data_IF_210986539501
#
_entry.id   IF_210986539501
#
_cell.length_a   1.000
_cell.length_b   1.000
_cell.length_c   1.000
_cell.angle_alpha   90.00
_cell.angle_beta   90.00
_cell.angle_gamma   90.00
#
_symmetry.space_group_name_H-M   'P 1'
#
loop_
_entity.id
_entity.type
_entity.pdbx_description
1 polymer ?
#
# COMPACT_ATOMS: atom_id res chain seq x y z
N UNK A 1 4.06 -0.74 17.62
CA UNK A 1 4.00 -1.15 16.50
C UNK A 1 2.36 -1.23 15.98
N UNK A 2 2.11 -0.83 14.85
CA UNK A 2 0.61 -0.85 14.63
C UNK A 2 0.19 -2.04 13.77
N UNK A 3 -0.43 -3.32 14.60
CA UNK A 3 -0.73 -4.35 13.72
C UNK A 3 -1.11 -4.19 12.49
N UNK A 4 -2.29 -3.70 12.63
CA UNK A 4 -3.25 -3.34 11.21
C UNK A 4 -2.04 -2.83 9.75
N UNK A 5 -1.18 -1.82 10.22
CA UNK A 5 -0.12 -1.09 9.45
C UNK A 5 0.97 -2.49 8.74
N UNK A 6 1.17 -3.41 9.95
CA UNK A 6 2.04 -4.76 9.76
C UNK A 6 1.48 -5.56 8.36
N UNK A 7 0.24 -6.17 8.93
CA UNK A 7 -0.77 -6.56 7.96
C UNK A 7 -1.24 -6.08 6.81
N UNK A 8 -1.53 -4.80 6.28
CA UNK A 8 -1.52 -4.19 5.16
C UNK A 8 -0.14 -4.64 4.38
N UNK A 9 1.43 -3.87 5.34
CA UNK A 9 2.56 -3.94 4.51
C UNK A 9 2.74 -6.12 3.94
N UNK A 10 2.38 -6.71 4.81
CA UNK A 10 2.66 -7.79 4.20
C UNK A 10 1.59 -8.24 3.06
N UNK A 11 0.40 -7.95 3.11
CA UNK A 11 -0.49 -7.82 1.87
C UNK A 11 0.05 -7.34 0.83
N UNK A 12 0.82 -5.93 0.65
CA UNK A 12 1.71 -5.72 -0.36
C UNK A 12 2.55 -5.97 -0.68
N UNK A 13 3.45 -6.84 -0.01
CA UNK A 13 4.23 -7.68 -0.34
C UNK A 13 4.00 -9.03 -0.57
N UNK A 14 2.53 -9.38 -0.73
CA UNK A 14 2.61 -10.70 -1.58
C UNK A 14 1.95 -10.23 -2.60
N UNK A 15 1.63 -9.04 -3.14
CA UNK A 15 1.67 -8.51 -4.50
C UNK A 15 3.01 -8.54 -4.79
N UNK A 16 3.76 -7.67 -4.51
CA UNK A 16 4.96 -7.25 -5.10
C UNK A 16 6.20 -8.55 -5.47
N UNK A 17 5.61 -9.71 -4.86
CA UNK A 17 6.38 -10.95 -5.00
C UNK A 17 5.51 -11.52 -6.13
N UNK A 18 4.13 -12.00 -5.87
CA UNK A 18 3.62 -12.22 -6.94
C UNK A 18 3.87 -11.59 -8.98
N UNK A 19 3.81 -10.43 -8.54
CA UNK A 19 3.90 -9.72 -10.33
C UNK A 19 5.34 -9.47 -10.16
N UNK A 20 6.41 -9.74 -9.54
CA UNK A 20 7.36 -9.01 -9.46
C UNK A 20 7.87 -7.23 -9.52
N UNK A 21 7.45 -6.89 -8.98
CA UNK A 21 7.32 -5.76 -9.36
C UNK A 21 7.34 -5.26 -8.00
N UNK A 22 7.97 -3.71 -7.53
CA UNK A 22 7.86 -3.32 -5.88
C UNK A 22 6.92 -2.16 -6.47
N UNK A 23 6.11 -1.96 -5.03
CA UNK A 23 5.07 -0.98 -4.85
C UNK A 23 5.04 0.26 -5.50
N UNK A 24 6.45 0.65 -5.48
CA UNK A 24 6.52 2.23 -6.02
C UNK A 24 6.42 2.08 -7.65
N UNK A 25 7.17 1.15 -8.32
CA UNK A 25 6.65 0.98 -9.81
C UNK A 25 5.38 0.11 -9.84
N UNK A 26 4.43 -0.41 -9.06
CA UNK A 26 3.20 -0.80 -8.99
C UNK A 26 2.03 0.29 -8.96
N UNK A 27 2.52 1.40 -8.04
CA UNK A 27 2.01 3.03 -7.90
C UNK A 27 2.03 3.42 -9.01
N UNK A 28 3.21 3.63 -9.83
CA UNK A 28 3.16 4.85 -10.76
C UNK A 28 2.18 4.00 -12.14
N UNK A 29 2.19 2.54 -12.12
CA UNK A 29 1.72 2.16 -13.13
C UNK A 29 -0.13 2.10 -13.16
N UNK A 30 -0.29 1.77 -11.89
CA UNK A 30 -1.83 1.92 -11.52
C UNK A 30 -2.15 3.48 -11.68
N UNK A 31 -1.18 4.31 -11.15
CA UNK A 31 -1.66 5.86 -11.20
C UNK A 31 -1.91 6.32 -12.29
N UNK A 32 -1.20 5.42 -13.77
CA UNK A 32 -1.16 5.89 -14.87
C UNK A 32 -2.26 5.03 -15.92
N UNK A 33 -3.19 4.06 -15.04
CA UNK A 33 -3.82 3.14 -16.09
C UNK A 33 -3.31 2.13 -17.05
N UNK A 34 -1.63 1.95 -16.59
CA UNK A 34 -1.02 0.47 -17.46
C UNK A 34 -1.70 -0.91 -16.26
N UNK A 35 -2.02 -0.89 -15.49
CA UNK A 35 -2.05 -2.04 -14.79
C UNK A 35 -3.67 -2.60 -14.87
N UNK A 36 -3.87 -3.78 -15.15
CA UNK A 36 -4.76 -4.69 -15.99
C UNK A 36 -6.09 -4.40 -14.96
N UNK A 37 -7.21 -4.58 -15.20
CA UNK A 37 -8.57 -4.47 -14.05
C UNK A 37 -9.11 -5.45 -13.42
N UNK A 38 -8.06 -6.46 -13.71
CA UNK A 38 -7.98 -7.42 -12.67
C UNK A 38 -8.40 -7.01 -11.20
N UNK A 39 -8.84 -8.59 -10.64
CA UNK A 39 -9.03 -8.01 -9.06
C UNK A 39 -8.13 -7.75 -7.65
N UNK A 40 -7.23 -8.32 -8.36
CA UNK A 40 -5.89 -7.90 -7.38
C UNK A 40 -5.11 -6.97 -7.80
N UNK A 41 -5.52 -5.82 -9.27
CA UNK A 41 -5.07 -4.71 -9.10
C UNK A 41 -5.91 -3.53 -7.98
N UNK A 42 -6.69 -3.70 -8.20
CA UNK A 42 -8.34 -3.17 -7.35
C UNK A 42 -8.04 -3.10 -5.72
N UNK A 43 -7.40 -4.85 -5.62
CA UNK A 43 -7.37 -4.67 -4.32
C UNK A 43 -6.31 -4.35 -3.78
N UNK A 44 -4.91 -4.46 -4.48
CA UNK A 44 -3.49 -3.74 -3.82
C UNK A 44 -3.67 -2.20 -3.98
N UNK A 45 -4.38 -1.54 -5.00
CA UNK A 45 -4.43 -0.20 -4.69
C UNK A 45 -5.19 0.17 -3.60
N UNK A 46 -6.06 -0.49 -3.04
CA UNK A 46 -6.69 -0.37 -1.86
C UNK A 46 -6.07 -0.39 -0.71
N UNK A 47 -5.42 -1.31 -0.75
CA UNK A 47 -4.66 -1.82 0.20
C UNK A 47 -3.96 -0.95 0.68
N UNK A 48 -3.01 -0.42 -0.70
CA UNK A 48 -2.03 0.46 -0.61
C UNK A 48 -2.49 2.02 0.39
N UNK A 49 -3.28 2.69 -0.36
CA UNK A 49 -3.95 3.84 0.18
C UNK A 49 -4.63 3.71 1.65
N UNK A 50 -4.99 2.54 2.12
CA UNK A 50 -5.07 2.26 3.41
C UNK A 50 -3.82 2.60 4.25
N UNK A 51 -2.81 1.93 3.96
CA UNK A 51 -1.71 1.68 4.20
C UNK A 51 -1.21 3.22 4.40
N UNK A 52 -0.89 3.97 3.40
CA UNK A 52 -0.85 5.72 3.54
C UNK A 52 -1.42 6.23 4.48
N UNK A 53 -2.89 6.27 4.53
CA UNK A 53 -3.24 6.65 5.60
C UNK A 53 -3.53 6.10 7.21
N UNK A 54 -3.25 5.03 7.20
CA UNK A 54 -3.06 4.80 9.12
C UNK A 54 -1.42 5.50 8.87
N UNK A 55 -0.34 4.89 7.84
CA UNK A 55 1.27 5.73 8.20
C UNK A 55 0.65 7.33 9.02
N UNK A 56 0.44 7.94 8.00
CA UNK A 56 0.09 9.20 7.74
C UNK A 56 -0.57 9.55 9.18
N UNK A 57 -1.56 8.70 9.65
CA UNK A 57 -2.66 8.98 11.00
C UNK A 57 -1.00 8.79 12.36
N UNK A 58 -0.31 7.76 12.07
CA UNK A 58 0.45 7.56 13.14
C UNK A 58 1.72 8.59 13.33
N UNK A 59 1.70 8.72 11.95
CA UNK A 59 3.44 10.16 11.77
C UNK A 59 2.21 11.36 12.37
N UNK A 60 1.43 11.85 12.36
CA UNK A 60 0.56 13.20 12.70
C UNK A 60 0.44 12.86 14.34
N UNK A 61 0.51 11.62 15.15
CA UNK A 61 0.43 11.36 16.40
C UNK A 61 1.79 11.39 16.82
N UNK A 62 2.74 11.11 16.55
CA UNK A 62 4.03 10.81 16.93
C UNK A 62 4.40 12.35 16.80
N UNK A 63 4.30 13.34 15.51
CA UNK A 63 4.64 14.78 15.81
C UNK A 63 3.98 15.31 16.83
N UNK A 64 2.64 15.43 17.46
CA UNK A 64 2.13 15.87 18.18
C UNK A 64 2.58 15.49 19.64
N UNK A 65 3.20 14.56 20.14
CA UNK A 65 3.54 13.99 21.03
C UNK A 65 4.96 14.60 21.70
N UNK A 66 5.49 15.61 20.62
CA UNK A 66 6.81 16.41 21.08
C UNK A 66 6.59 17.73 21.40
#
# INVERSE_FOLDING_TARGET
MHPALIALAKQLNTYEIQYHMDSADFFIKYSQGETSDDEDFVEWAGNHQHYLALHQELENRLQNVA
#
